data_IF_466691733558
#
_entry.id   IF_466691733558
#
_cell.length_a   1.000
_cell.length_b   1.000
_cell.length_c   1.000
_cell.angle_alpha   90.00
_cell.angle_beta   90.00
_cell.angle_gamma   90.00
#
_symmetry.space_group_name_H-M   'P 1'
#
loop_
_entity.id
_entity.type
_entity.pdbx_description
1 polymer ?
#
# COMPACT_ATOMS: atom_id res chain seq x y z
N UNK A 1 -2.21 16.62 4.89
CA UNK A 1 -3.49 16.14 5.20
C UNK A 1 -4.30 16.29 4.01
N UNK A 2 -3.08 16.12 2.64
CA UNK A 2 -3.88 16.20 1.10
C UNK A 2 -3.94 15.07 0.49
N UNK A 3 -2.80 14.13 0.68
CA UNK A 3 -2.44 12.67 0.53
C UNK A 3 -3.63 11.85 0.44
N UNK A 4 -4.44 11.78 1.84
CA UNK A 4 -5.04 10.75 1.63
C UNK A 4 -6.62 10.95 0.60
N UNK A 5 -7.08 12.65 0.97
CA UNK A 5 -7.92 12.84 -0.23
C UNK A 5 -7.85 12.67 -1.17
N UNK A 6 -6.54 12.75 -1.75
CA UNK A 6 -6.08 13.13 -3.39
C UNK A 6 -5.63 11.30 -3.20
N UNK A 7 -5.74 10.73 -2.66
CA UNK A 7 -5.18 9.25 -2.52
C UNK A 7 -6.93 8.14 -2.89
N UNK A 8 -7.67 8.87 -2.00
CA UNK A 8 -9.29 8.50 -1.67
C UNK A 8 -9.99 7.87 -3.49
N UNK A 9 -10.33 6.67 -3.20
CA UNK A 9 -10.97 5.98 -4.46
C UNK A 9 -9.75 5.88 -5.89
N UNK A 10 -8.65 6.03 -5.15
CA UNK A 10 -7.34 5.11 -6.50
C UNK A 10 -7.57 4.09 -6.72
N UNK A 11 -7.87 3.32 -5.46
CA UNK A 11 -8.37 1.66 -5.76
C UNK A 11 -9.14 1.32 -4.65
N UNK A 12 -9.70 -0.01 -4.98
CA UNK A 12 -10.72 -0.54 -4.28
C UNK A 12 -10.08 -2.16 -4.21
N UNK A 13 -10.31 -2.18 -3.12
CA UNK A 13 -9.48 -3.70 -3.23
C UNK A 13 -10.23 -4.89 -3.79
N UNK A 14 -11.43 -4.49 -4.65
CA UNK A 14 -11.98 -5.06 -5.44
C UNK A 14 -10.99 -5.57 -6.72
N UNK A 15 -10.07 -4.38 -7.11
CA UNK A 15 -9.04 -4.00 -8.32
C UNK A 15 -8.01 -5.37 -8.09
N UNK A 16 -7.69 -5.28 -6.67
CA UNK A 16 -6.93 -6.40 -6.62
C UNK A 16 -7.18 -8.41 -5.83
N UNK A 17 -8.68 -8.31 -5.86
CA UNK A 17 -9.83 -9.66 -5.94
C UNK A 17 -8.69 -10.89 -6.65
N UNK A 18 -8.35 -10.67 -7.54
CA UNK A 18 -7.73 -11.66 -8.48
C UNK A 18 -6.48 -12.57 -7.47
N UNK A 19 -5.70 -11.16 -6.58
CA UNK A 19 -4.60 -11.16 -6.54
C UNK A 19 -4.19 -11.89 -5.27
N UNK A 20 -5.29 -11.23 -4.29
CA UNK A 20 -5.81 -11.81 -2.75
C UNK A 20 -6.70 -12.43 -2.70
N UNK A 21 -7.12 -13.42 -2.27
CA UNK A 21 -8.33 -14.52 -1.69
C UNK A 21 -8.43 -13.52 -0.29
N UNK A 22 -10.02 -13.33 -0.45
CA UNK A 22 -10.53 -12.71 0.97
C UNK A 22 -10.20 -13.51 1.85
N UNK A 23 -9.79 -14.70 1.82
CA UNK A 23 -9.55 -15.70 3.22
C UNK A 23 -8.01 -15.57 4.19
N UNK A 24 -7.18 -14.25 3.00
CA UNK A 24 -5.84 -13.75 3.29
C UNK A 24 -6.26 -13.40 5.49
N UNK A 25 -5.10 -13.69 6.09
CA UNK A 25 -4.48 -13.03 6.95
C UNK A 25 -4.94 -11.27 7.34
N UNK A 26 -5.39 -11.22 8.24
CA UNK A 26 -5.36 -9.21 8.46
C UNK A 26 -4.33 -8.99 8.53
N UNK A 27 -4.18 -8.21 7.67
CA UNK A 27 -2.79 -7.75 7.14
C UNK A 27 -3.22 -6.90 6.18
N UNK A 28 -2.46 -5.46 5.70
CA UNK A 28 -2.89 -4.25 4.74
C UNK A 28 -3.48 -4.90 3.40
N UNK A 29 -4.54 -4.59 3.53
CA UNK A 29 -5.57 -4.95 2.44
C UNK A 29 -4.36 -3.87 0.67
N UNK A 30 -4.72 -4.67 -0.27
CA UNK A 30 -4.23 -4.77 -1.55
C UNK A 30 -4.39 -3.22 -1.99
N UNK A 31 -5.08 -2.66 -1.72
CA UNK A 31 -5.37 -1.14 -1.91
C UNK A 31 -4.54 -0.52 -0.76
N UNK A 32 -4.36 -0.31 0.46
CA UNK A 32 -3.42 0.02 0.98
C UNK A 32 -1.89 -0.35 0.50
N UNK A 33 -1.65 -1.52 0.16
CA UNK A 33 -0.04 -1.57 -0.48
C UNK A 33 -0.01 -1.15 -1.40
N UNK A 34 -0.66 -0.61 -2.70
CA UNK A 34 -0.84 0.03 -3.43
C UNK A 34 -0.41 1.89 -3.23
N UNK A 35 -1.25 2.14 -2.06
CA UNK A 35 -1.24 3.59 -1.42
C UNK A 35 0.64 3.80 -0.59
N UNK A 36 0.94 2.27 -0.46
CA UNK A 36 2.21 2.64 0.30
C UNK A 36 3.51 2.56 -1.01
N UNK A 37 2.96 1.84 -1.78
CA UNK A 37 4.34 1.87 -3.04
C UNK A 37 4.23 3.47 -3.59
N UNK A 38 3.00 4.34 -4.02
CA UNK A 38 2.77 5.44 -4.22
C UNK A 38 3.31 6.89 -3.42
N UNK A 39 3.07 5.73 -2.24
CA UNK A 39 3.88 6.84 -1.11
C UNK A 39 4.99 6.73 -0.85
N UNK A 40 5.70 5.66 -1.25
CA UNK A 40 7.22 5.13 -1.29
C UNK A 40 8.46 5.69 -2.47
N UNK A 41 7.21 5.72 -3.37
CA UNK A 41 7.89 6.32 -4.45
C UNK A 41 7.64 7.81 -4.66
N UNK A 42 6.87 8.37 -3.97
CA UNK A 42 6.91 9.79 -4.25
C UNK A 42 7.64 10.51 -2.47
N UNK A 43 8.05 9.37 -1.68
CA UNK A 43 9.09 10.12 -0.84
C UNK A 43 10.13 9.45 -0.99
N UNK A 44 10.95 8.63 -2.14
CA UNK A 44 11.97 7.83 -2.10
C UNK A 44 12.61 7.27 -1.32
N UNK A 45 11.65 6.35 -0.72
CA UNK A 45 11.63 5.32 0.50
C UNK A 45 12.40 3.70 -0.29
N UNK A 46 13.28 3.48 0.39
CA UNK A 46 13.23 1.61 0.39
C UNK A 46 12.02 1.13 0.99
N UNK A 47 12.45 -0.42 0.87
CA UNK A 47 11.12 -0.97 1.19
C UNK A 47 10.90 -1.34 2.45
N UNK A 48 12.00 -1.13 3.26
CA UNK A 48 12.38 -1.29 4.34
C UNK A 48 11.98 -0.09 5.48
N UNK A 49 12.42 0.93 4.67
CA UNK A 49 11.92 2.64 5.07
C UNK A 49 10.39 2.93 4.60
N UNK A 50 9.98 2.36 3.75
CA UNK A 50 8.21 2.38 4.11
C UNK A 50 7.59 1.29 4.99
N UNK A 51 7.73 0.52 4.94
CA UNK A 51 7.67 -0.38 6.20
C UNK A 51 7.42 0.35 7.62
N UNK A 52 8.85 0.46 8.03
CA UNK A 52 8.80 1.56 8.99
C UNK A 52 8.20 2.45 9.13
N UNK A 53 8.15 3.40 8.21
CA UNK A 53 7.40 4.75 7.74
C UNK A 53 5.62 4.71 8.17
N UNK A 54 5.40 3.12 7.67
CA UNK A 54 4.24 2.81 8.33
C UNK A 54 3.68 2.44 9.66
N UNK A 55 4.94 2.35 10.10
CA UNK A 55 4.47 1.84 12.03
C UNK A 55 4.84 2.86 12.63
N UNK A 56 5.82 4.11 12.41
CA UNK A 56 6.17 4.83 13.38
C UNK A 56 5.92 6.44 12.97
N UNK A 57 5.46 6.53 11.57
CA UNK A 57 5.05 7.91 10.89
C UNK A 57 3.21 7.93 11.45
N UNK A 58 2.89 9.13 11.69
CA UNK A 58 1.25 9.70 11.98
C UNK A 58 0.74 9.88 10.40
N UNK A 59 1.17 10.42 9.56
CA UNK A 59 0.71 11.15 7.65
C UNK A 59 0.51 9.73 7.09
N UNK A 60 1.38 8.02 7.42
CA UNK A 60 1.36 7.11 7.28
C UNK A 60 0.15 6.03 7.15
N UNK A 61 0.24 6.39 8.59
CA UNK A 61 -1.50 5.74 9.53
C UNK A 61 -2.38 6.68 9.09
N UNK A 62 -2.18 8.01 9.06
CA UNK A 62 -2.98 8.70 8.57
C UNK A 62 -3.65 8.60 7.00
N UNK A 63 -2.58 8.54 6.11
CA UNK A 63 -2.80 8.20 4.73
C UNK A 63 -3.99 6.90 4.62
N UNK A 64 -3.46 5.45 5.21
CA UNK A 64 -4.03 4.42 5.37
C UNK A 64 -4.95 3.98 5.95
N UNK A 65 -5.94 4.85 6.79
CA UNK A 65 -6.82 4.49 7.86
C UNK A 65 -6.25 3.19 8.90
N UNK A 66 -4.89 3.50 9.38
CA UNK A 66 -5.04 2.28 10.40
C UNK A 66 -5.02 3.18 11.88
N UNK A 67 -4.88 2.43 12.84
CA UNK A 67 -4.86 2.19 13.67
C UNK A 67 -3.43 2.88 14.56
N UNK A 68 -3.40 4.02 14.86
CA UNK A 68 -1.98 4.15 15.68
C UNK A 68 -1.62 3.32 16.33
N UNK A 69 -1.76 2.30 16.88
CA UNK A 69 -0.93 1.20 17.47
C UNK A 69 -0.74 -0.17 16.59
N UNK A 70 -1.49 -0.09 15.72
CA UNK A 70 -1.20 -0.87 14.48
C UNK A 70 0.14 -1.67 14.16
N UNK A 71 0.67 -2.34 14.59
CA UNK A 71 2.10 -3.14 14.28
C UNK A 71 2.68 -2.88 12.68
N UNK A 72 1.67 -2.69 11.57
CA UNK A 72 2.49 -2.38 10.71
C UNK A 72 2.49 -3.74 9.90
N UNK A 73 3.13 -4.03 8.54
CA UNK A 73 3.89 -5.37 7.92
C UNK A 73 5.18 -5.20 7.82
N UNK A 74 5.69 -6.39 7.77
CA UNK A 74 6.95 -6.78 7.34
C UNK A 74 7.64 -6.38 5.65
N UNK A 75 8.61 -5.53 5.48
CA UNK A 75 9.03 -4.86 4.33
C UNK A 75 9.28 -6.12 3.18
N UNK A 76 8.83 -8.07 3.03
CA UNK A 76 8.82 -8.41 1.93
C UNK A 76 7.61 -8.34 1.23
N UNK A 77 6.51 -7.59 2.17
CA UNK A 77 5.13 -8.00 1.36
C UNK A 77 5.01 -6.90 0.11
N UNK A 78 5.75 -5.68 0.45
CA UNK A 78 6.08 -4.79 -0.64
C UNK A 78 6.86 -5.33 -2.03
N UNK A 79 7.52 -5.94 -1.48
CA UNK A 79 8.52 -6.71 -2.41
C UNK A 79 7.46 -7.99 -3.32
N UNK A 80 6.71 -8.53 -2.84
CA UNK A 80 5.48 -9.89 -3.23
C UNK A 80 4.01 -9.03 -3.99
N UNK A 81 4.12 -7.77 -3.19
CA UNK A 81 3.21 -7.01 -4.60
C UNK A 81 3.73 -6.69 -5.64
N UNK A 82 5.02 -5.74 -5.64
CA UNK A 82 5.39 -5.78 -6.64
C UNK A 82 5.80 -6.62 -7.96
N UNK A 83 6.05 -7.99 -7.12
CA UNK A 83 6.29 -9.21 -8.32
C UNK A 83 5.03 -9.44 -9.26
N UNK A 84 4.00 -9.26 -8.21
CA UNK A 84 2.58 -9.50 -8.67
C UNK A 84 2.11 -8.24 -10.05
N UNK A 85 2.27 -7.14 -9.62
CA UNK A 85 2.17 -6.10 -10.44
C UNK A 85 2.89 -6.10 -11.93
N UNK A 86 3.76 -6.59 -11.47
CA UNK A 86 4.94 -6.79 -12.98
C UNK A 86 4.48 -8.33 -13.29
N UNK A 87 3.88 -9.08 -12.72
CA UNK A 87 3.49 -10.05 -13.62
C UNK A 87 1.90 -10.06 -14.68
N UNK A 88 1.24 -9.14 -13.83
CA UNK A 88 0.12 -8.53 -14.42
C UNK A 88 0.25 -7.46 -14.93
N UNK A 89 0.02 -7.41 -16.42
CA UNK A 89 1.01 -6.16 -17.01
C UNK A 89 -0.22 -5.45 -17.53
N UNK A 90 -1.48 -5.53 -16.34
CA UNK A 90 -2.91 -4.84 -15.87
C UNK A 90 -3.28 -3.64 -15.98
N UNK A 91 -2.44 -3.20 -14.56
CA UNK A 91 -2.39 -2.35 -13.60
C UNK A 91 -1.01 -1.32 -14.34
N UNK A 92 -1.14 -0.67 -15.05
CA UNK A 92 0.09 0.10 -15.46
C UNK A 92 -0.80 1.67 -14.69
N UNK A 93 -0.14 1.99 -13.37
CA UNK A 93 -0.87 3.12 -13.13
C UNK A 93 0.22 4.20 -13.32
N UNK A 94 -0.58 4.82 -14.62
CA UNK A 94 -0.25 6.16 -15.08
C UNK A 94 -1.00 6.84 -14.67
N UNK A 95 -0.04 7.57 -13.99
CA UNK A 95 -1.10 8.84 -13.43
C UNK A 95 -1.37 9.76 -14.57
N UNK A 96 -2.27 10.46 -14.40
CA UNK A 96 -2.41 11.31 -15.33
C UNK A 96 -1.62 12.55 -15.66
#
# INVERSE_FOLDING_TARGET
MWVRDRLDGLWHDEDFAGWYPRDGRPGLSPAQLGTVCVLQFLLGLSDRQAAEAVRCRIDFKYSLAMDLNDPGFHHSVLTDFRERLTQDDGILIVPP
#
